data_IF_388752801004
#
_entry.id   IF_388752801004
#
_cell.length_a   1.000
_cell.length_b   1.000
_cell.length_c   1.000
_cell.angle_alpha   90.00
_cell.angle_beta   90.00
_cell.angle_gamma   90.00
#
_symmetry.space_group_name_H-M   'P 1'
#
loop_
_entity.id
_entity.type
_entity.pdbx_description
1 polymer ?
#
# COMPACT_ATOMS: atom_id res chain seq x y z
N UNK A 1 2.03 6.94 12.84
CA UNK A 1 2.24 6.70 12.04
C UNK A 1 3.74 7.54 11.48
N UNK A 2 4.46 6.78 12.03
CA UNK A 2 6.30 7.48 11.52
C UNK A 2 6.55 7.03 10.14
N UNK A 3 7.46 8.25 9.74
CA UNK A 3 8.32 7.77 8.33
C UNK A 3 9.20 6.10 9.01
N UNK A 4 10.11 5.61 8.04
CA UNK A 4 10.34 4.81 8.56
C UNK A 4 12.05 5.12 8.83
N UNK A 5 12.02 6.08 7.66
CA UNK A 5 14.00 6.97 7.42
C UNK A 5 14.05 8.06 8.58
N UNK A 6 13.13 9.03 8.60
CA UNK A 6 13.45 9.95 9.82
C UNK A 6 12.53 10.20 10.98
N UNK A 7 11.70 9.22 11.14
CA UNK A 7 10.73 9.54 12.57
C UNK A 7 9.62 10.73 12.56
N UNK A 8 9.85 11.27 11.08
CA UNK A 8 8.33 12.12 10.84
C UNK A 8 7.01 11.65 11.10
N UNK A 9 6.10 12.37 11.92
CA UNK A 9 4.73 11.32 11.98
C UNK A 9 4.22 12.08 10.98
N UNK A 10 3.49 11.38 10.35
CA UNK A 10 2.58 11.18 8.85
C UNK A 10 1.29 11.56 9.89
N UNK A 11 0.61 12.20 8.81
CA UNK A 11 -0.96 13.00 8.75
C UNK A 11 -1.84 11.90 7.84
N UNK A 12 -2.79 11.60 8.19
CA UNK A 12 -3.81 11.35 6.97
C UNK A 12 -3.40 11.68 5.87
N UNK A 13 -2.99 13.23 5.38
CA UNK A 13 -3.16 13.63 4.40
C UNK A 13 -1.97 13.51 3.50
N UNK A 14 -0.82 12.81 4.17
CA UNK A 14 0.49 12.19 3.56
C UNK A 14 0.16 11.10 2.87
N UNK A 15 -1.13 10.20 3.03
CA UNK A 15 -1.24 8.76 1.98
C UNK A 15 -1.22 9.48 0.82
N UNK A 16 -0.96 8.69 0.32
CA UNK A 16 -0.37 9.51 -1.63
C UNK A 16 -1.72 8.31 -2.14
N UNK A 17 -1.44 7.03 -1.89
CA UNK A 17 -2.62 5.82 -2.41
C UNK A 17 -2.76 4.65 -1.52
N UNK A 18 -3.72 3.92 -1.70
CA UNK A 18 -3.91 3.31 -0.85
C UNK A 18 -4.39 2.25 -1.90
N UNK A 19 -4.74 0.69 -1.62
CA UNK A 19 -5.24 -0.52 -2.67
C UNK A 19 -5.75 -1.62 -1.43
N UNK A 20 -6.63 -2.06 -1.52
CA UNK A 20 -7.15 -3.44 -1.29
C UNK A 20 -7.49 -4.06 -2.34
N UNK A 21 -7.39 -5.60 -1.97
CA UNK A 21 -7.47 -6.38 -2.54
C UNK A 21 -8.10 -8.07 -1.26
N UNK A 22 -8.23 -8.64 -2.00
CA UNK A 22 -8.55 -10.30 -1.54
C UNK A 22 -7.66 -11.20 -1.72
N UNK A 23 -6.83 -11.82 -0.91
CA UNK A 23 -5.60 -12.72 -1.60
C UNK A 23 -5.73 -14.01 -1.08
N UNK A 24 -6.10 -15.16 -1.28
CA UNK A 24 -6.63 -16.42 -0.82
C UNK A 24 -7.35 -16.58 0.16
N UNK A 25 -8.72 -15.65 0.39
CA UNK A 25 -9.53 -15.32 1.30
C UNK A 25 -9.15 -14.37 2.47
N UNK A 26 -7.69 -13.76 2.68
CA UNK A 26 -6.99 -12.78 3.10
C UNK A 26 -7.44 -11.47 2.70
N UNK A 27 -7.99 -10.72 3.46
CA UNK A 27 -8.21 -9.57 3.21
C UNK A 27 -6.62 -8.64 3.07
N UNK A 28 -6.49 -7.89 2.09
CA UNK A 28 -5.04 -6.92 1.84
C UNK A 28 -5.00 -5.43 1.62
N UNK A 29 -4.69 -4.44 2.77
CA UNK A 29 -4.75 -3.08 2.14
C UNK A 29 -3.69 -2.55 2.45
N UNK A 30 -2.56 -2.35 1.87
CA UNK A 30 -1.54 -1.12 1.31
C UNK A 30 -1.62 0.24 1.52
N UNK A 31 -1.21 1.08 2.04
CA UNK A 31 -1.09 2.56 2.10
C UNK A 31 -0.24 2.89 2.20
N UNK A 32 0.36 3.94 1.41
CA UNK A 32 1.91 4.39 0.50
C UNK A 32 1.84 5.97 1.55
N UNK A 33 2.65 6.50 2.61
CA UNK A 33 3.06 7.39 2.97
C UNK A 33 3.99 7.96 2.40
N UNK A 34 4.03 9.00 2.02
CA UNK A 34 5.24 9.94 1.49
C UNK A 34 6.09 11.16 1.52
N UNK A 35 7.41 10.68 2.32
CA UNK A 35 7.76 11.79 3.10
C UNK A 35 8.64 12.20 2.05
N UNK A 36 7.98 13.77 2.17
CA UNK A 36 9.27 14.92 1.37
C UNK A 36 10.44 15.47 1.59
N UNK A 37 10.98 14.86 3.27
CA UNK A 37 11.88 15.37 3.96
C UNK A 37 12.51 14.16 3.18
N UNK A 38 12.84 13.29 2.89
CA UNK A 38 13.60 11.91 2.66
C UNK A 38 13.55 11.47 1.33
N UNK A 39 12.74 12.28 0.53
CA UNK A 39 11.73 11.89 -0.61
C UNK A 39 11.67 9.95 -1.02
N UNK A 40 11.38 9.47 -0.04
CA UNK A 40 10.94 8.29 0.17
C UNK A 40 9.66 7.68 0.61
N UNK A 41 9.00 6.42 0.34
CA UNK A 41 7.83 6.25 0.84
C UNK A 41 7.74 4.84 1.95
N UNK A 42 7.18 5.37 3.02
CA UNK A 42 6.93 4.29 3.91
C UNK A 42 5.46 3.55 3.88
N UNK A 43 5.53 2.04 3.32
CA UNK A 43 4.09 1.19 3.25
C UNK A 43 3.85 0.69 4.15
N UNK A 44 2.32 0.85 4.62
CA UNK A 44 1.69 0.30 5.93
C UNK A 44 0.71 -0.84 5.00
N UNK A 45 1.61 -2.51 5.70
CA UNK A 45 0.62 -2.98 5.17
C UNK A 45 -0.52 -3.98 5.89
N UNK A 46 -1.95 -4.15 5.31
CA UNK A 46 -2.85 -4.16 6.61
C UNK A 46 -3.33 -5.88 6.08
N UNK A 47 -3.52 -6.74 7.26
CA UNK A 47 -4.05 -8.18 6.78
C UNK A 47 -5.06 -8.13 7.44
N UNK A 48 -5.74 -8.83 7.20
CA UNK A 48 -7.49 -9.27 7.97
C UNK A 48 -7.64 -10.76 7.46
N UNK A 49 -6.88 -12.21 8.15
CA UNK A 49 -7.06 -13.44 7.55
C UNK A 49 -8.81 -13.62 8.02
N UNK A 50 -9.23 -14.73 7.18
CA UNK A 50 -10.76 -15.15 7.11
C UNK A 50 -11.23 -15.63 8.42
N UNK A 51 -10.19 -15.79 9.71
CA UNK A 51 -10.70 -16.11 11.16
C UNK A 51 -10.23 -15.22 11.95
N UNK A 52 -10.29 -14.00 11.31
CA UNK A 52 -10.60 -12.51 12.21
C UNK A 52 -9.18 -12.03 13.13
N UNK A 53 -8.28 -12.86 12.65
CA UNK A 53 -6.83 -12.03 12.95
C UNK A 53 -6.55 -10.71 12.11
N UNK A 54 -6.27 -9.80 12.65
CA UNK A 54 -5.31 -8.78 12.11
C UNK A 54 -4.19 -8.38 12.42
N UNK A 55 -3.59 -8.37 11.06
CA UNK A 55 -1.82 -8.10 11.36
C UNK A 55 -1.74 -6.70 10.97
N UNK A 56 -0.31 -5.73 10.97
CA UNK A 56 -0.26 -4.98 10.05
C UNK A 56 1.56 -4.77 10.38
N UNK A 57 1.53 -4.85 9.11
CA UNK A 57 3.15 -4.56 8.76
C UNK A 57 3.88 -3.32 8.39
N UNK A 58 5.08 -2.55 8.66
CA UNK A 58 4.93 -1.57 8.58
C UNK A 58 6.85 -2.15 7.21
N UNK A 59 6.86 -1.09 6.53
CA UNK A 59 8.05 -1.50 5.47
C UNK A 59 8.50 -0.35 4.50
N UNK A 60 9.33 -0.75 4.25
CA UNK A 60 10.23 0.72 3.03
C UNK A 60 11.99 0.66 4.02
N UNK A 61 12.54 1.66 3.87
CA UNK A 61 11.89 2.82 2.76
C UNK A 61 11.96 2.54 1.20
N UNK A 62 11.18 2.84 0.48
CA UNK A 62 11.17 2.60 -0.83
C UNK A 62 11.44 3.70 -1.51
N UNK A 63 11.75 3.61 -2.82
CA UNK A 63 12.84 4.51 -3.20
C UNK A 63 11.53 5.55 -3.85
N UNK A 64 11.36 6.71 -4.11
CA UNK A 64 10.40 7.67 -4.73
C UNK A 64 10.26 6.84 -6.27
N UNK A 65 11.54 6.62 -6.95
CA UNK A 65 11.06 5.91 -8.13
C UNK A 65 9.95 4.68 -8.30
N UNK A 66 10.38 3.80 -7.12
CA UNK A 66 10.09 2.13 -7.27
C UNK A 66 8.57 2.86 -6.56
N UNK A 67 8.41 3.44 -6.10
CA UNK A 67 6.80 3.77 -5.00
C UNK A 67 6.01 4.86 -6.38
N UNK A 68 6.51 5.62 -7.02
CA UNK A 68 5.28 6.20 -7.97
C UNK A 68 5.25 5.00 -9.25
N UNK A 69 6.19 4.25 -9.72
CA UNK A 69 5.83 3.18 -10.55
C UNK A 69 4.21 2.27 -9.71
N UNK A 70 4.71 1.98 -8.71
CA UNK A 70 3.49 1.07 -7.56
C UNK A 70 2.10 2.26 -7.82
N UNK A 71 2.48 3.25 -7.38
CA UNK A 71 0.96 3.97 -7.00
C UNK A 71 0.52 4.22 -8.64
N UNK A 72 1.11 4.43 -9.75
CA UNK A 72 0.63 4.54 -11.35
C UNK A 72 -0.18 3.37 -11.68
N UNK A 73 0.32 2.08 -11.17
CA UNK A 73 -0.45 0.92 -10.97
C UNK A 73 -2.18 1.25 -10.52
N UNK A 74 -1.97 1.80 -8.94
CA UNK A 74 -3.04 1.90 -8.18
C UNK A 74 -3.82 2.67 -8.79
N UNK A 75 -3.19 3.61 -9.32
CA UNK A 75 -4.48 4.65 -10.06
C UNK A 75 -5.13 4.08 -10.87
N UNK A 76 -4.49 3.46 -11.88
CA UNK A 76 -5.23 2.47 -12.98
C UNK A 76 -6.20 1.79 -12.67
N UNK A 77 -7.08 1.62 -11.21
CA UNK A 77 -7.73 0.96 -10.85
C UNK A 77 -8.99 1.71 -10.52
N UNK A 78 -9.92 1.68 -10.87
CA UNK A 78 -11.20 2.58 -10.50
C UNK A 78 -11.35 2.62 -9.53
N UNK A 79 -11.58 1.56 -8.65
CA UNK A 79 -12.16 1.49 -7.31
C UNK A 79 -10.85 0.63 -6.62
N UNK A 80 -9.52 1.42 -5.94
CA UNK A 80 -8.79 0.64 -5.00
C UNK A 80 -8.79 0.28 -3.52
N UNK A 81 -10.01 1.14 -3.56
CA UNK A 81 -10.39 0.62 -2.13
C UNK A 81 -11.40 -0.62 -1.69
N UNK A 82 -11.93 -1.27 -2.93
CA UNK A 82 -12.90 -2.27 -3.18
C UNK A 82 -11.97 -3.37 -2.99
N UNK A 83 -12.12 -4.15 -2.56
CA UNK A 83 -11.31 -5.71 -2.12
C UNK A 83 -11.73 -6.54 -3.21
N UNK A 84 -12.92 -6.40 -3.77
CA UNK A 84 -13.40 -7.61 -4.64
C UNK A 84 -13.40 -6.83 -6.01
N UNK A 85 -12.62 -6.09 -6.60
CA UNK A 85 -12.10 -5.60 -7.54
C UNK A 85 -11.26 -6.52 -8.22
N UNK A 86 -11.73 -6.90 -9.83
CA UNK A 86 -11.04 -8.29 -10.35
C UNK A 86 -9.96 -7.28 -11.40
N UNK A 87 -9.76 -5.53 -11.56
CA UNK A 87 -9.33 -5.41 -12.84
C UNK A 87 -7.93 -5.52 -12.90
N UNK A 88 -7.72 -5.47 -14.49
CA UNK A 88 -6.34 -5.82 -14.38
C UNK A 88 -5.04 -4.98 -14.00
N UNK A 89 -5.08 -3.43 -13.16
CA UNK A 89 -4.74 -2.64 -12.38
C UNK A 89 -4.43 -3.54 -11.26
N UNK A 90 -5.55 -4.41 -10.63
CA UNK A 90 -5.56 -4.80 -9.40
C UNK A 90 -4.63 -5.98 -9.37
N UNK A 91 -4.68 -6.79 -10.65
CA UNK A 91 -4.08 -8.28 -10.47
C UNK A 91 -2.54 -8.14 -10.34
N UNK A 92 -2.77 -6.82 -11.65
CA UNK A 92 -0.83 -6.72 -11.52
C UNK A 92 -0.66 -6.05 -10.08
N UNK A 93 -0.60 -5.27 -9.89
CA UNK A 93 -0.13 -4.65 -8.27
C UNK A 93 0.09 -6.11 -7.44
N UNK A 94 -0.87 -6.71 -6.99
CA UNK A 94 -1.01 -7.68 -6.38
C UNK A 94 0.18 -8.84 -6.41
N UNK A 95 0.03 -9.20 -7.66
CA UNK A 95 1.26 -10.23 -8.39
C UNK A 95 2.55 -9.85 -8.83
N UNK A 96 2.68 -8.39 -9.27
CA UNK A 96 4.17 -8.10 -9.12
C UNK A 96 4.57 -7.54 -7.76
N UNK A 97 4.21 -7.17 -6.93
CA UNK A 97 4.62 -6.47 -5.87
C UNK A 97 4.70 -6.81 -4.57
N UNK A 98 4.03 -8.43 -4.88
CA UNK A 98 4.07 -9.75 -3.81
C UNK A 98 5.36 -10.79 -4.00
N UNK A 99 6.04 -10.46 -5.47
CA UNK A 99 7.65 -11.50 -5.38
C UNK A 99 8.88 -10.30 -4.60
#
# INVERSE_FOLDING_TARGET
MDCIQCKRTFLNEDIVASISGSIMGDEHTDSYYYCSTCNVYTVVSWWDNFTGVETMEISGPISKEKGDKRIEIIRQCSQPWDKKCRCDAQRRYFNDTLD
#
